data_IF_980244471434
#
_entry.id   IF_980244471434
#
_cell.length_a   1.000
_cell.length_b   1.000
_cell.length_c   1.000
_cell.angle_alpha   90.00
_cell.angle_beta   90.00
_cell.angle_gamma   90.00
#
_symmetry.space_group_name_H-M   'P 1'
#
loop_
_entity.id
_entity.type
_entity.pdbx_description
1 polymer ?
#
# COMPACT_ATOMS: atom_id res chain seq x y z
N UNK A 1 -7.17 -26.97 -36.04
CA UNK A 1 -8.60 -28.26 -36.03
C UNK A 1 -8.31 -29.44 -35.96
N UNK A 2 -8.48 -29.82 -34.60
CA UNK A 2 -8.10 -30.95 -33.65
C UNK A 2 -9.42 -32.14 -33.92
N UNK A 3 -9.25 -32.86 -35.13
CA UNK A 3 -10.39 -33.65 -35.07
C UNK A 3 -10.75 -34.93 -34.41
N UNK A 4 -12.00 -35.47 -33.78
CA UNK A 4 -12.16 -37.02 -33.24
C UNK A 4 -12.75 -37.10 -34.34
N UNK A 5 -12.44 -38.49 -34.34
CA UNK A 5 -13.69 -39.85 -35.14
C UNK A 5 -14.06 -40.86 -34.67
N UNK A 6 -15.18 -40.90 -34.57
CA UNK A 6 -16.14 -41.95 -34.11
C UNK A 6 -16.16 -43.46 -34.61
N UNK A 7 -16.21 -44.47 -33.78
CA UNK A 7 -15.95 -45.47 -33.79
C UNK A 7 -17.62 -46.18 -33.60
N UNK A 8 -18.27 -46.52 -35.05
CA UNK A 8 -19.79 -47.02 -34.59
C UNK A 8 -19.88 -48.37 -34.77
N UNK A 9 -20.11 -48.98 -33.33
CA UNK A 9 -20.37 -50.98 -33.51
C UNK A 9 -21.96 -50.68 -34.21
N UNK A 10 -22.12 -51.48 -35.37
CA UNK A 10 -23.42 -52.05 -35.29
C UNK A 10 -24.87 -50.79 -35.83
N UNK A 11 -24.84 -50.51 -37.26
CA UNK A 11 -25.52 -50.12 -37.36
C UNK A 11 -26.67 -50.53 -38.79
N UNK A 12 -27.14 -52.00 -38.16
CA UNK A 12 -27.52 -52.82 -39.42
C UNK A 12 -28.66 -52.35 -40.06
N UNK A 13 -29.18 -51.22 -40.16
CA UNK A 13 -30.27 -51.27 -41.38
C UNK A 13 -30.76 -49.64 -42.07
N UNK A 14 -29.40 -48.80 -41.57
CA UNK A 14 -29.39 -46.96 -41.35
C UNK A 14 -28.50 -47.02 -42.59
N UNK A 15 -27.47 -48.08 -43.19
CA UNK A 15 -26.54 -47.81 -44.47
C UNK A 15 -26.48 -48.22 -45.60
N UNK A 16 -27.97 -48.77 -46.25
CA UNK A 16 -28.37 -49.29 -47.46
C UNK A 16 -27.31 -48.49 -48.33
N UNK A 17 -27.49 -47.59 -48.49
CA UNK A 17 -26.81 -46.29 -49.54
C UNK A 17 -25.52 -45.69 -49.03
N UNK A 18 -25.13 -45.99 -47.81
CA UNK A 18 -23.74 -45.49 -47.43
C UNK A 18 -22.74 -46.03 -48.22
N UNK A 19 -21.68 -45.03 -48.52
CA UNK A 19 -20.44 -45.51 -49.56
C UNK A 19 -19.36 -44.92 -48.78
N UNK A 20 -18.64 -45.38 -48.73
CA UNK A 20 -17.12 -44.81 -48.26
C UNK A 20 -16.37 -43.88 -49.16
N UNK A 21 -15.77 -42.37 -48.43
CA UNK A 21 -15.62 -41.58 -49.12
C UNK A 21 -14.68 -41.62 -49.73
N UNK A 22 -13.43 -42.78 -48.93
CA UNK A 22 -12.33 -42.97 -49.60
C UNK A 22 -12.04 -43.66 -51.07
N UNK A 23 -13.19 -44.61 -51.07
CA UNK A 23 -12.55 -45.91 -52.09
C UNK A 23 -13.67 -46.08 -52.47
N UNK A 24 -15.33 -45.13 -52.61
CA UNK A 24 -16.57 -45.00 -53.42
C UNK A 24 -17.42 -46.53 -53.14
N UNK A 25 -16.55 -47.59 -52.37
CA UNK A 25 -17.41 -49.04 -51.76
C UNK A 25 -18.30 -48.37 -51.21
N UNK A 26 -19.39 -49.59 -51.17
CA UNK A 26 -20.54 -49.70 -49.76
C UNK A 26 -20.28 -50.49 -48.83
N UNK A 27 -21.05 -50.68 -47.80
CA UNK A 27 -20.26 -51.20 -46.31
C UNK A 27 -20.83 -52.18 -46.03
N UNK A 28 -20.33 -53.56 -45.85
CA UNK A 28 -21.05 -54.68 -45.30
C UNK A 28 -21.56 -54.75 -43.90
N UNK A 29 -22.97 -55.40 -43.63
CA UNK A 29 -23.80 -55.26 -42.59
C UNK A 29 -22.89 -55.11 -40.89
N UNK A 30 -22.23 -56.15 -41.34
CA UNK A 30 -21.11 -56.31 -39.70
C UNK A 30 -20.09 -55.48 -39.95
N UNK A 31 -19.56 -54.51 -40.69
CA UNK A 31 -18.07 -54.06 -40.79
C UNK A 31 -18.19 -52.94 -39.84
N UNK A 32 -16.82 -52.54 -39.37
CA UNK A 32 -16.26 -51.82 -38.46
C UNK A 32 -16.88 -50.64 -39.34
N UNK A 33 -17.45 -49.37 -39.24
CA UNK A 33 -17.45 -47.39 -39.56
C UNK A 33 -16.94 -46.20 -39.05
N UNK A 34 -16.11 -46.33 -39.14
CA UNK A 34 -15.75 -44.57 -38.98
C UNK A 34 -16.36 -43.58 -39.82
N UNK A 35 -16.93 -42.81 -38.38
CA UNK A 35 -17.41 -41.54 -38.47
C UNK A 35 -16.82 -40.26 -38.60
N UNK A 36 -16.26 -39.05 -39.46
CA UNK A 36 -15.56 -37.92 -39.58
C UNK A 36 -16.09 -37.27 -39.77
N UNK A 37 -16.94 -35.95 -38.84
CA UNK A 37 -17.86 -34.56 -39.51
C UNK A 37 -18.88 -34.96 -40.20
N UNK A 38 -19.87 -36.24 -40.44
CA UNK A 38 -20.23 -37.05 -41.06
C UNK A 38 -20.22 -37.63 -42.78
N UNK A 39 -18.78 -38.00 -42.72
CA UNK A 39 -18.24 -38.24 -43.85
C UNK A 39 -18.28 -39.91 -43.21
N UNK A 40 -18.31 -41.17 -43.84
CA UNK A 40 -18.17 -42.59 -43.54
C UNK A 40 -16.86 -42.84 -44.59
N UNK A 41 -16.24 -43.48 -43.56
CA UNK A 41 -15.00 -44.14 -43.96
C UNK A 41 -14.48 -46.07 -42.95
N UNK A 42 -14.20 -46.97 -44.18
CA UNK A 42 -13.96 -48.07 -43.63
C UNK A 42 -12.60 -47.80 -42.70
N UNK A 43 -12.46 -48.85 -41.37
CA UNK A 43 -11.54 -48.60 -40.80
C UNK A 43 -10.23 -49.16 -41.10
N UNK A 44 -9.80 -49.40 -41.94
CA UNK A 44 -8.63 -49.41 -43.08
C UNK A 44 -8.57 -48.14 -44.09
N UNK A 45 -9.64 -47.44 -43.99
CA UNK A 45 -9.53 -46.33 -45.28
C UNK A 45 -9.10 -44.89 -44.28
N UNK A 46 -9.74 -45.10 -42.93
CA UNK A 46 -9.57 -43.68 -42.64
C UNK A 46 -8.00 -44.03 -41.92
N UNK A 47 -6.85 -43.21 -42.63
CA UNK A 47 -5.90 -42.99 -42.70
C UNK A 47 -5.29 -41.47 -42.85
N UNK A 48 -4.00 -41.54 -42.23
CA UNK A 48 -3.18 -40.06 -43.03
C UNK A 48 -2.66 -40.44 -43.84
N UNK A 49 -2.96 -38.68 -44.46
CA UNK A 49 -2.86 -38.45 -46.04
C UNK A 49 -1.54 -38.44 -46.39
N UNK A 50 -0.27 -38.28 -45.28
CA UNK A 50 1.30 -38.49 -45.55
C UNK A 50 1.52 -40.17 -45.72
N UNK A 51 1.24 -40.67 -43.86
CA UNK A 51 1.75 -41.90 -43.90
C UNK A 51 0.96 -42.84 -44.25
N UNK A 52 -0.27 -43.12 -44.42
CA UNK A 52 -1.24 -43.87 -44.51
C UNK A 52 -1.20 -45.00 -43.36
N UNK A 53 -0.73 -44.31 -42.28
CA UNK A 53 -0.92 -45.19 -41.16
C UNK A 53 -2.99 -44.52 -40.52
N UNK A 54 -3.52 -45.61 -39.42
CA UNK A 54 -4.55 -45.09 -39.05
C UNK A 54 -4.35 -44.32 -38.03
N UNK A 55 -5.60 -43.62 -37.44
CA UNK A 55 -5.23 -42.42 -36.55
C UNK A 55 -5.53 -43.15 -35.14
N UNK A 56 -3.89 -42.84 -34.02
CA UNK A 56 -3.97 -43.83 -32.88
C UNK A 56 -4.94 -42.98 -32.18
N UNK A 57 -6.32 -43.56 -31.88
CA UNK A 57 -7.11 -42.79 -30.86
C UNK A 57 -8.79 -42.28 -31.41
N UNK A 58 -8.64 -42.65 -32.92
CA UNK A 58 -9.15 -41.26 -33.80
C UNK A 58 -8.62 -40.02 -33.58
N UNK A 59 -8.19 -39.73 -33.57
CA UNK A 59 -7.42 -38.50 -33.35
C UNK A 59 -6.50 -37.87 -34.69
N UNK A 60 -7.08 -36.67 -35.86
CA UNK A 60 -6.47 -35.95 -35.90
C UNK A 60 -6.75 -34.87 -36.82
N UNK A 61 -5.65 -34.15 -37.39
CA UNK A 61 -5.34 -32.77 -37.57
C UNK A 61 -5.97 -32.42 -39.10
N UNK A 62 -6.77 -31.51 -39.25
CA UNK A 62 -7.23 -31.81 -40.80
C UNK A 62 -6.78 -29.92 -40.90
N UNK A 63 -6.12 -30.00 -42.40
CA UNK A 63 -5.23 -28.99 -43.31
C UNK A 63 -6.39 -29.32 -44.81
N UNK A 64 -6.76 -28.36 -45.16
CA UNK A 64 -7.21 -27.97 -46.44
C UNK A 64 -7.75 -29.24 -47.03
N UNK A 65 -8.72 -29.79 -46.24
CA UNK A 65 -9.90 -31.06 -46.58
C UNK A 65 -9.03 -32.49 -46.51
N UNK A 66 -8.08 -32.35 -45.70
CA UNK A 66 -7.01 -33.65 -45.86
C UNK A 66 -6.70 -33.81 -44.58
N UNK A 67 -6.73 -35.02 -44.12
CA UNK A 67 -6.43 -35.59 -42.56
C UNK A 67 -5.06 -36.06 -42.25
N UNK A 68 -4.82 -35.44 -41.65
CA UNK A 68 -2.98 -35.77 -41.06
C UNK A 68 -2.72 -36.32 -39.22
N UNK A 69 -1.77 -37.06 -39.27
CA UNK A 69 -1.77 -37.81 -37.80
C UNK A 69 -0.70 -36.90 -36.98
N UNK A 70 -0.87 -36.74 -35.79
CA UNK A 70 0.14 -35.13 -35.26
C UNK A 70 0.98 -35.45 -35.56
N UNK A 71 1.52 -36.26 -35.83
CA UNK A 71 3.33 -36.29 -35.97
C UNK A 71 3.53 -35.76 -37.60
N UNK A 72 2.34 -36.08 -39.00
CA UNK A 72 3.11 -35.69 -39.96
C UNK A 72 2.38 -34.57 -40.30
N UNK A 73 1.49 -34.07 -39.34
CA UNK A 73 1.25 -32.61 -39.76
C UNK A 73 1.98 -31.49 -38.45
N UNK A 74 2.72 -32.21 -37.43
CA UNK A 74 3.62 -31.29 -36.94
C UNK A 74 5.13 -30.89 -38.48
N UNK A 75 5.24 -32.08 -38.76
CA UNK A 75 6.60 -32.74 -39.43
C UNK A 75 6.33 -31.43 -40.74
N UNK A 76 4.89 -31.38 -41.26
CA UNK A 76 4.85 -30.54 -42.20
C UNK A 76 4.40 -29.26 -42.10
N UNK A 77 4.05 -28.16 -41.16
CA UNK A 77 3.69 -27.43 -40.72
C UNK A 77 3.93 -26.53 -39.47
N UNK A 78 4.16 -27.47 -38.57
CA UNK A 78 5.19 -26.65 -37.62
C UNK A 78 6.41 -25.76 -37.94
N UNK A 79 6.51 -24.54 -37.46
CA UNK A 79 7.71 -23.85 -37.78
C UNK A 79 8.85 -24.46 -37.12
N UNK A 80 10.24 -24.67 -37.27
CA UNK A 80 11.31 -25.44 -36.42
C UNK A 80 11.80 -23.81 -35.78
N UNK A 81 12.63 -24.32 -34.07
CA UNK A 81 13.20 -23.43 -33.50
C UNK A 81 14.47 -23.23 -34.72
N UNK A 82 14.68 -22.11 -34.81
CA UNK A 82 16.36 -21.65 -35.50
C UNK A 82 17.86 -22.22 -34.26
N UNK A 83 17.33 -22.10 -32.89
CA UNK A 83 18.17 -22.35 -31.97
C UNK A 83 18.36 -23.78 -31.71
N UNK A 84 17.16 -24.53 -31.38
CA UNK A 84 16.92 -25.79 -30.94
C UNK A 84 16.83 -27.24 -32.29
N UNK A 85 15.82 -26.75 -33.54
CA UNK A 85 15.72 -27.60 -34.39
C UNK A 85 14.65 -28.08 -34.65
N UNK A 86 14.37 -28.38 -32.99
CA UNK A 86 12.96 -28.76 -32.81
C UNK A 86 11.48 -27.63 -33.39
N UNK A 87 10.49 -29.07 -33.31
CA UNK A 87 9.16 -28.15 -34.00
C UNK A 87 8.71 -26.94 -32.55
N UNK A 88 8.19 -26.03 -32.86
CA UNK A 88 7.64 -24.96 -32.80
C UNK A 88 6.03 -25.43 -31.81
N UNK A 89 6.05 -26.16 -30.98
CA UNK A 89 4.20 -26.47 -30.46
C UNK A 89 3.89 -25.21 -29.46
N UNK A 90 3.11 -24.55 -30.53
CA UNK A 90 1.89 -23.73 -29.30
C UNK A 90 2.61 -21.74 -29.72
N UNK A 91 3.20 -21.19 -28.78
CA UNK A 91 3.60 -20.13 -29.05
C UNK A 91 4.60 -20.01 -29.50
N UNK A 92 4.58 -19.20 -30.69
CA UNK A 92 5.79 -19.00 -31.81
C UNK A 92 5.84 -17.55 -31.94
N UNK A 93 7.64 -17.64 -31.37
CA UNK A 93 8.03 -15.51 -31.53
C UNK A 93 9.23 -16.25 -32.75
N UNK A 94 8.11 -15.01 -33.52
CA UNK A 94 8.98 -14.64 -34.78
C UNK A 94 9.80 -13.58 -35.03
N UNK A 95 11.24 -13.65 -34.90
CA UNK A 95 11.91 -12.61 -34.79
C UNK A 95 13.09 -13.01 -35.43
N UNK A 96 13.98 -12.02 -36.27
CA UNK A 96 15.15 -11.65 -37.12
C UNK A 96 14.92 -12.98 -38.45
N UNK A 97 13.82 -12.62 -38.92
CA UNK A 97 13.56 -13.41 -39.76
C UNK A 97 13.64 -15.43 -39.71
N UNK A 98 13.20 -16.00 -38.40
CA UNK A 98 13.50 -16.89 -38.02
C UNK A 98 12.28 -17.19 -37.06
N UNK A 99 11.57 -18.68 -36.89
CA UNK A 99 10.93 -18.99 -35.52
C UNK A 99 11.83 -19.51 -34.11
N UNK A 100 11.11 -19.30 -33.30
CA UNK A 100 11.58 -19.72 -31.88
C UNK A 100 11.00 -19.68 -31.29
N UNK A 101 11.05 -20.82 -30.05
CA UNK A 101 10.60 -21.14 -28.36
C UNK A 101 10.49 -19.92 -28.08
N UNK A 102 9.88 -19.41 -27.36
CA UNK A 102 10.16 -18.61 -26.04
C UNK A 102 11.11 -18.40 -24.91
N UNK A 103 11.32 -19.59 -25.02
CA UNK A 103 12.45 -20.14 -23.80
C UNK A 103 14.31 -20.19 -24.70
N UNK A 104 14.02 -20.37 -26.06
CA UNK A 104 15.22 -20.80 -26.78
C UNK A 104 15.62 -19.08 -27.65
N UNK A 105 14.52 -18.30 -27.51
CA UNK A 105 15.19 -16.80 -27.62
C UNK A 105 15.39 -16.11 -26.72
N UNK A 106 17.08 -16.27 -26.49
CA UNK A 106 17.74 -15.99 -25.46
C UNK A 106 18.78 -14.40 -25.70
N UNK A 107 18.85 -13.97 -25.07
CA UNK A 107 20.12 -13.05 -25.11
C UNK A 107 21.36 -13.60 -25.36
N UNK A 108 22.00 -13.19 -26.44
CA UNK A 108 23.15 -13.79 -26.97
C UNK A 108 24.42 -13.57 -25.80
N UNK A 109 24.55 -11.97 -24.89
CA UNK A 109 25.26 -12.33 -23.75
C UNK A 109 25.08 -12.29 -22.76
N UNK A 110 23.85 -12.81 -22.03
CA UNK A 110 22.99 -13.17 -20.43
C UNK A 110 22.38 -13.93 -20.37
N UNK A 111 21.94 -14.99 -21.68
CA UNK A 111 21.46 -15.77 -21.45
C UNK A 111 20.03 -15.53 -21.15
N UNK A 112 19.39 -14.53 -21.07
CA UNK A 112 17.75 -14.29 -20.33
C UNK A 112 16.71 -14.33 -21.42
N UNK A 113 16.13 -14.87 -21.25
CA UNK A 113 14.84 -14.85 -22.07
C UNK A 113 14.15 -13.77 -22.48
N UNK A 114 14.62 -13.57 -23.59
CA UNK A 114 13.52 -11.96 -24.44
C UNK A 114 12.27 -12.09 -24.89
N UNK A 115 11.31 -13.20 -24.74
CA UNK A 115 10.41 -13.57 -25.70
C UNK A 115 9.18 -12.33 -24.73
N UNK A 116 9.34 -11.79 -24.05
CA UNK A 116 9.05 -10.99 -23.13
C UNK A 116 9.15 -9.57 -22.65
N UNK A 117 10.44 -9.52 -22.56
CA UNK A 117 10.94 -8.26 -21.93
C UNK A 117 11.42 -7.22 -23.13
N UNK A 118 11.72 -8.14 -24.25
CA UNK A 118 12.08 -7.51 -26.21
C UNK A 118 13.04 -7.32 -26.22
N UNK A 119 13.83 -7.02 -27.47
CA UNK A 119 15.23 -7.29 -27.58
C UNK A 119 15.44 -6.40 -28.70
N UNK A 120 16.93 -6.08 -29.04
CA UNK A 120 17.33 -5.19 -29.68
C UNK A 120 18.43 -5.66 -30.69
N UNK A 121 18.42 -5.82 -31.83
CA UNK A 121 18.80 -6.16 -32.98
C UNK A 121 20.56 -5.14 -33.22
N UNK A 122 21.60 -5.90 -32.96
CA UNK A 122 22.81 -5.57 -32.99
C UNK A 122 23.70 -6.63 -33.66
N UNK A 123 24.17 -6.03 -35.23
CA UNK A 123 24.66 -6.55 -35.99
C UNK A 123 24.58 -8.09 -36.34
N UNK A 124 23.28 -8.34 -36.50
CA UNK A 124 22.82 -9.91 -36.11
C UNK A 124 22.47 -10.82 -35.16
N UNK A 125 22.78 -10.12 -33.49
CA UNK A 125 22.79 -10.66 -32.67
C UNK A 125 21.15 -10.25 -32.05
N UNK A 126 20.72 -10.74 -31.41
CA UNK A 126 19.52 -10.41 -30.39
C UNK A 126 20.01 -10.43 -29.03
N UNK A 127 19.90 -9.01 -28.75
CA UNK A 127 20.85 -8.54 -27.34
C UNK A 127 19.00 -8.12 -26.31
N UNK A 128 19.09 -8.22 -25.25
CA UNK A 128 18.37 -7.19 -24.10
C UNK A 128 18.92 -6.15 -23.98
N UNK A 129 18.27 -4.95 -23.57
CA UNK A 129 18.46 -3.54 -23.68
C UNK A 129 19.91 -3.22 -22.93
N UNK A 130 19.73 -4.15 -21.44
CA UNK A 130 21.07 -3.94 -20.73
C UNK A 130 22.34 -4.17 -21.28
N UNK A 131 21.96 -5.20 -21.71
CA UNK A 131 23.73 -5.94 -22.99
C UNK A 131 23.82 -5.40 -23.90
N UNK A 132 22.69 -4.47 -24.78
CA UNK A 132 22.94 -3.94 -25.64
C UNK A 132 24.00 -2.11 -25.14
N UNK A 133 22.79 -2.01 -24.28
CA UNK A 133 23.75 -0.55 -23.63
C UNK A 133 25.04 -0.85 -23.39
N UNK A 134 25.05 -2.01 -23.06
CA UNK A 134 26.56 -2.34 -22.15
C UNK A 134 27.72 -2.39 -23.39
N UNK A 135 27.13 -2.72 -24.18
CA UNK A 135 28.03 -3.03 -25.64
C UNK A 135 28.75 -1.34 -25.92
N UNK A 136 27.21 -0.86 -26.44
CA UNK A 136 27.23 0.55 -26.34
C UNK A 136 28.22 1.49 -25.93
N UNK A 137 28.19 1.23 -24.48
CA UNK A 137 28.95 2.17 -23.51
C UNK A 137 30.10 1.76 -23.57
N UNK A 138 30.84 0.72 -23.22
CA UNK A 138 32.62 0.49 -23.86
C UNK A 138 32.92 0.65 -25.47
N UNK A 139 32.05 0.85 -26.50
CA UNK A 139 32.56 1.52 -27.64
C UNK A 139 32.81 2.54 -27.67
N UNK A 140 31.78 3.71 -26.62
CA UNK A 140 31.96 5.37 -26.45
C UNK A 140 32.78 5.41 -25.53
N UNK A 141 33.20 4.66 -24.15
CA UNK A 141 33.93 4.71 -23.15
C UNK A 141 32.63 5.10 -22.17
N UNK A 142 31.63 5.35 -22.62
CA UNK A 142 30.78 5.84 -21.42
C UNK A 142 30.40 5.04 -20.25
N UNK A 143 29.42 5.48 -19.04
CA UNK A 143 29.42 4.24 -18.15
C UNK A 143 27.73 4.38 -18.16
N UNK A 144 27.19 3.07 -17.00
CA UNK A 144 25.74 2.88 -17.66
C UNK A 144 25.39 2.99 -16.09
N UNK A 145 24.09 3.13 -15.37
CA UNK A 145 23.72 3.37 -14.72
C UNK A 145 23.06 2.40 -13.77
N UNK A 146 23.09 2.59 -12.82
CA UNK A 146 23.05 0.81 -12.20
C UNK A 146 21.12 0.83 -11.66
N UNK A 147 20.73 1.91 -11.62
CA UNK A 147 19.52 1.66 -11.51
C UNK A 147 18.80 1.62 -12.71
N UNK A 148 18.99 2.41 -13.53
CA UNK A 148 18.09 2.00 -15.13
C UNK A 148 18.81 1.49 -16.28
N UNK A 149 19.85 0.96 -16.17
CA UNK A 149 20.53 0.14 -17.43
C UNK A 149 21.01 0.97 -18.66
N UNK A 150 20.38 2.25 -18.17
CA UNK A 150 20.86 3.14 -19.57
C UNK A 150 22.42 4.06 -19.43
N UNK A 151 22.53 4.50 -20.65
CA UNK A 151 24.00 4.86 -20.78
C UNK A 151 23.66 6.17 -20.36
N UNK A 152 24.86 6.70 -19.78
CA UNK A 152 24.95 7.75 -18.72
C UNK A 152 25.59 8.72 -20.15
N UNK A 153 24.76 9.63 -20.49
CA UNK A 153 25.35 10.90 -21.78
C UNK A 153 26.35 12.11 -21.03
N UNK A 154 26.24 12.47 -19.64
CA UNK A 154 26.74 13.39 -18.91
C UNK A 154 27.64 12.98 -18.00
N UNK A 155 28.49 13.74 -17.28
CA UNK A 155 29.27 13.23 -16.18
C UNK A 155 28.13 12.15 -15.10
N UNK A 156 28.95 11.00 -15.21
CA UNK A 156 28.24 9.55 -14.74
C UNK A 156 28.67 10.01 -13.09
N UNK A 157 27.59 10.13 -11.60
CA UNK A 157 27.63 10.43 -10.46
C UNK A 157 27.86 8.90 -9.61
N UNK A 158 29.16 9.16 -9.11
CA UNK A 158 29.75 7.70 -8.50
C UNK A 158 29.60 7.80 -7.19
N UNK A 159 28.47 6.71 -6.81
CA UNK A 159 28.27 6.28 -5.44
C UNK A 159 28.58 4.78 -5.36
N UNK A 160 29.35 5.13 -4.02
CA UNK A 160 29.88 3.82 -3.60
C UNK A 160 30.56 2.57 -4.53
N UNK A 161 31.28 3.55 -5.75
CA UNK A 161 32.07 2.51 -7.12
C UNK A 161 30.73 2.69 -8.07
N UNK A 162 30.01 2.51 -7.64
CA UNK A 162 28.47 2.36 -8.83
C UNK A 162 28.20 3.67 -9.57
N UNK A 163 28.38 4.01 -11.03
CA UNK A 163 27.71 4.86 -11.59
C UNK A 163 26.24 5.09 -11.75
N UNK A 164 25.72 6.22 -11.75
CA UNK A 164 24.35 6.92 -11.22
C UNK A 164 24.03 7.89 -12.26
N UNK A 165 22.93 8.41 -12.81
CA UNK A 165 22.62 9.25 -13.82
C UNK A 165 22.30 9.87 -12.43
N UNK A 166 22.57 11.72 -12.81
CA UNK A 166 22.42 12.51 -11.96
C UNK A 166 21.58 12.97 -11.30
N UNK A 167 20.15 12.72 -12.38
CA UNK A 167 18.51 12.61 -12.64
C UNK A 167 18.46 11.37 -11.26
N UNK A 168 18.74 10.32 -11.07
CA UNK A 168 18.79 9.62 -10.15
C UNK A 168 19.77 9.15 -8.78
N UNK A 169 19.95 10.12 -8.65
CA UNK A 169 20.90 10.37 -7.42
C UNK A 169 20.52 11.84 -6.92
N UNK A 170 19.33 11.87 -6.54
CA UNK A 170 18.77 13.60 -6.46
C UNK A 170 17.86 13.09 -4.22
N UNK A 171 18.29 14.41 -3.95
CA UNK A 171 17.40 14.17 -2.48
C UNK A 171 16.00 14.07 -2.69
N UNK A 172 15.54 13.24 -1.83
CA UNK A 172 13.48 12.71 -1.91
C UNK A 172 13.15 14.05 -1.69
N UNK A 173 14.01 14.69 -0.75
CA UNK A 173 13.15 16.33 0.28
C UNK A 173 13.14 17.61 -0.55
N UNK A 174 14.68 17.48 -1.36
CA UNK A 174 15.19 18.80 -1.39
C UNK A 174 15.35 18.50 -3.46
N UNK A 175 15.93 17.85 -3.64
CA UNK A 175 15.75 17.58 -5.59
C UNK A 175 17.61 18.33 -5.75
N UNK A 176 18.41 18.16 -4.75
CA UNK A 176 19.38 18.66 -4.92
C UNK A 176 20.13 17.52 -5.18
N UNK A 177 21.33 17.38 -5.99
CA UNK A 177 21.94 16.83 -6.77
C UNK A 177 22.65 15.86 -5.29
N UNK A 178 22.50 14.86 -5.17
CA UNK A 178 23.63 13.67 -3.86
C UNK A 178 24.94 13.59 -4.10
N UNK A 179 26.18 14.22 -3.55
CA UNK A 179 27.03 13.73 -3.69
C UNK A 179 27.42 12.14 -3.03
N UNK A 180 29.06 11.64 -2.88
CA UNK A 180 28.90 10.75 -2.07
C UNK A 180 28.38 10.33 -0.40
N UNK A 181 28.46 11.53 -0.04
CA UNK A 181 27.70 11.80 1.80
C UNK A 181 26.02 11.44 1.89
N UNK A 182 25.62 10.97 0.84
CA UNK A 182 24.04 10.99 0.41
C UNK A 182 23.99 9.69 1.56
N UNK A 183 22.88 9.90 2.17
CA UNK A 183 22.22 8.44 3.30
C UNK A 183 20.52 8.33 2.77
N UNK A 184 20.67 7.01 2.70
CA UNK A 184 19.57 6.36 2.60
C UNK A 184 18.74 6.00 3.87
N UNK A 185 17.24 6.09 3.92
CA UNK A 185 16.40 6.18 4.90
C UNK A 185 15.13 5.31 4.20
N UNK A 186 15.02 4.19 4.52
CA UNK A 186 13.84 3.55 3.91
C UNK A 186 13.40 3.13 1.85
N UNK A 187 15.00 2.78 2.15
CA UNK A 187 14.88 2.87 0.52
C UNK A 187 14.61 4.04 -0.48
N UNK A 188 15.18 4.99 0.27
CA UNK A 188 14.92 6.42 -0.74
C UNK A 188 16.22 7.29 -0.10
N UNK A 189 16.91 8.08 -1.23
CA UNK A 189 17.94 8.61 -0.57
C UNK A 189 18.04 10.33 -0.10
N UNK A 190 18.38 10.66 0.53
CA UNK A 190 18.30 12.26 0.97
C UNK A 190 19.62 12.65 1.29
N UNK A 191 20.21 13.96 1.47
CA UNK A 191 21.37 14.89 1.53
C UNK A 191 21.55 14.49 3.30
N UNK A 192 22.86 14.86 3.38
CA UNK A 192 23.06 15.21 5.14
C UNK A 192 22.24 15.95 5.55
N UNK A 193 22.05 17.29 5.16
CA UNK A 193 20.99 18.58 5.62
C UNK A 193 19.29 17.73 6.23
N UNK A 194 19.20 17.13 5.00
CA UNK A 194 17.54 16.90 4.94
C UNK A 194 17.08 15.29 5.87
N UNK A 195 18.25 14.46 5.92
CA UNK A 195 18.22 13.45 6.46
C UNK A 195 18.35 13.40 8.53
N UNK A 196 19.57 14.88 8.23
CA UNK A 196 19.27 15.05 10.23
C UNK A 196 18.09 15.95 10.20
N UNK A 197 17.36 16.70 9.17
CA UNK A 197 16.21 17.35 10.06
C UNK A 197 15.24 16.49 9.87
N UNK A 198 15.21 15.36 9.54
CA UNK A 198 13.97 14.14 10.18
C UNK A 198 13.93 13.84 11.38
N UNK A 199 15.27 14.29 11.93
CA UNK A 199 15.26 13.46 13.04
C UNK A 199 15.16 15.07 14.71
N UNK A 200 14.76 16.45 13.77
CA UNK A 200 14.23 17.30 14.78
C UNK A 200 12.97 17.11 14.87
N UNK A 201 12.75 17.47 16.33
CA UNK A 201 10.99 17.63 16.76
C UNK A 201 10.59 18.62 16.49
N UNK A 202 9.21 18.25 15.53
CA UNK A 202 8.15 19.28 14.99
C UNK A 202 7.09 20.07 15.81
N UNK A 203 7.53 21.52 16.22
CA UNK A 203 6.38 22.48 17.23
C UNK A 203 4.94 22.25 17.06
N UNK A 204 4.05 21.94 17.70
CA UNK A 204 2.52 21.67 17.85
C UNK A 204 2.15 22.83 17.13
N UNK A 205 2.74 24.17 17.83
CA UNK A 205 2.29 24.98 17.45
C UNK A 205 2.59 25.95 15.91
N UNK A 206 4.11 25.96 15.56
CA UNK A 206 4.37 26.88 14.23
C UNK A 206 4.67 25.64 12.98
N UNK A 207 4.95 24.43 13.54
CA UNK A 207 5.10 23.49 12.62
C UNK A 207 6.10 23.22 11.68
N UNK A 208 7.24 24.20 12.58
CA UNK A 208 8.76 23.79 12.22
C UNK A 208 9.78 23.40 12.82
N UNK A 209 10.58 22.83 12.82
CA UNK A 209 11.71 22.40 13.42
C UNK A 209 12.13 22.85 14.66
N UNK A 210 12.70 21.94 15.46
CA UNK A 210 12.96 23.05 16.74
C UNK A 210 14.91 22.81 17.12
N UNK A 211 15.23 23.72 16.92
CA UNK A 211 16.70 23.81 16.72
C UNK A 211 16.88 24.46 18.40
N UNK A 212 16.31 23.31 19.21
CA UNK A 212 16.87 23.68 20.67
C UNK A 212 16.45 23.35 21.65
N UNK A 213 15.77 23.59 23.05
CA UNK A 213 15.26 23.78 24.21
C UNK A 213 14.19 22.71 23.62
N UNK A 214 13.21 22.07 23.97
CA UNK A 214 12.20 21.41 23.26
C UNK A 214 11.28 20.91 24.75
N UNK A 215 9.93 21.86 24.74
CA UNK A 215 8.93 21.54 25.66
C UNK A 215 8.30 19.95 25.35
N UNK A 216 8.20 19.38 25.79
CA UNK A 216 7.32 17.87 25.67
C UNK A 216 6.23 17.93 26.59
N UNK A 217 5.04 18.17 26.20
CA UNK A 217 4.17 18.86 26.47
C UNK A 217 2.34 18.64 25.79
N UNK A 218 1.72 17.62 26.85
CA UNK A 218 0.31 17.27 25.77
C UNK A 218 0.79 16.01 25.17
N UNK A 219 1.77 15.26 25.12
CA UNK A 219 1.63 14.31 23.60
C UNK A 219 2.21 15.14 22.36
N UNK A 220 2.52 16.41 22.50
CA UNK A 220 3.76 16.99 21.49
C UNK A 220 4.76 17.91 21.97
N UNK A 221 5.33 17.79 20.86
CA UNK A 221 6.92 18.99 21.26
C UNK A 221 6.46 20.38 20.63
N UNK A 222 6.94 21.07 21.44
CA UNK A 222 7.42 22.65 21.17
C UNK A 222 8.29 23.65 21.76
N UNK A 223 8.06 24.59 20.64
CA UNK A 223 8.96 25.58 20.92
C UNK A 223 8.70 25.97 22.58
N UNK A 224 9.82 26.33 23.20
CA UNK A 224 9.80 26.89 24.75
C UNK A 224 8.68 28.40 24.71
N UNK A 225 8.65 29.24 23.57
CA UNK A 225 8.15 30.25 23.80
C UNK A 225 6.67 30.00 22.57
N UNK A 226 6.62 28.75 22.25
CA UNK A 226 5.33 28.83 21.70
C UNK A 226 4.15 27.65 22.62
N UNK A 227 4.97 27.21 23.44
CA UNK A 227 4.21 26.72 24.83
C UNK A 227 3.47 27.80 25.60
N UNK A 228 1.91 28.43 25.15
CA UNK A 228 1.66 29.43 25.95
C UNK A 228 0.42 29.21 26.93
N UNK A 229 -0.12 30.10 27.71
CA UNK A 229 -1.38 29.76 28.08
C UNK A 229 -2.50 30.38 26.87
N UNK A 230 -3.77 29.65 26.94
CA UNK A 230 -4.95 29.53 25.84
C UNK A 230 -5.38 30.73 25.49
N UNK A 231 -5.01 31.35 26.97
CA UNK A 231 -6.12 32.98 27.62
C UNK A 231 -5.36 34.06 27.79
N UNK A 232 -3.86 33.78 27.81
CA UNK A 232 -2.86 34.98 28.19
C UNK A 232 -2.20 35.03 27.01
N UNK A 233 -1.82 33.94 25.85
CA UNK A 233 -0.40 34.19 24.86
C UNK A 233 0.87 34.14 25.61
N UNK A 234 0.67 34.10 27.31
CA UNK A 234 2.31 34.37 27.47
C UNK A 234 2.61 32.99 27.85
N UNK A 235 3.97 32.48 27.04
CA UNK A 235 4.83 31.20 27.48
C UNK A 235 4.79 31.14 29.03
N UNK A 236 4.97 29.75 29.13
CA UNK A 236 5.23 29.33 30.30
C UNK A 236 6.64 29.02 30.86
N UNK A 237 7.23 29.09 30.08
CA UNK A 237 9.38 29.25 30.01
C UNK A 237 9.75 28.24 31.53
N UNK A 238 9.01 27.31 31.73
CA UNK A 238 9.08 26.17 32.48
C UNK A 238 7.85 26.30 33.90
N UNK A 239 7.34 27.34 33.58
CA UNK A 239 6.49 27.74 35.10
C UNK A 239 5.46 26.40 34.92
N UNK A 240 4.59 26.30 36.07
CA UNK A 240 3.61 25.00 36.27
C UNK A 240 2.89 25.19 35.37
N UNK A 241 1.58 24.40 33.98
CA UNK A 241 0.96 24.33 33.34
C UNK A 241 -0.41 23.40 33.47
N UNK A 242 -1.51 23.87 33.80
CA UNK A 242 -3.03 22.89 33.44
C UNK A 242 -3.71 22.49 32.73
N UNK A 243 -3.67 21.37 32.03
CA UNK A 243 -4.12 20.87 30.91
C UNK A 243 -5.98 21.14 31.13
N UNK A 244 -6.54 20.86 30.36
CA UNK A 244 -8.16 20.78 30.18
C UNK A 244 -8.61 21.09 28.78
N UNK A 245 -8.92 19.49 28.35
CA UNK A 245 -9.96 20.02 26.79
C UNK A 245 -8.34 19.96 25.85
N UNK A 246 -7.39 19.26 26.18
CA UNK A 246 -6.43 19.96 24.78
C UNK A 246 -6.06 21.15 24.97
N UNK A 247 -6.34 22.16 25.94
CA UNK A 247 -5.76 23.35 25.90
C UNK A 247 -4.23 23.70 27.39
N UNK A 248 -3.88 24.15 27.70
CA UNK A 248 -2.98 24.82 28.47
C UNK A 248 -2.75 26.19 28.86
N UNK A 249 -3.20 26.34 30.60
CA UNK A 249 -3.91 27.57 31.45
C UNK A 249 -2.94 27.68 31.88
N UNK A 250 -2.70 29.03 32.22
CA UNK A 250 -1.68 29.10 33.82
C UNK A 250 -2.20 28.87 35.21
N UNK A 251 -2.18 29.07 36.01
CA UNK A 251 -2.65 28.44 36.82
C UNK A 251 -3.56 29.77 37.63
N UNK A 252 -3.32 31.13 37.65
CA UNK A 252 -4.40 31.82 37.42
C UNK A 252 -5.78 32.10 36.18
N UNK A 253 -5.50 31.66 35.41
CA UNK A 253 -6.38 31.34 34.19
C UNK A 253 -7.63 30.26 34.26
N UNK A 254 -6.45 28.82 34.76
CA UNK A 254 -6.93 28.17 35.20
C UNK A 254 -8.21 28.07 36.42
N UNK A 255 -7.92 28.66 36.69
CA UNK A 255 -8.80 28.73 38.61
C UNK A 255 -9.52 29.72 38.40
N UNK A 256 -9.44 30.88 37.67
CA UNK A 256 -10.46 32.13 36.63
C UNK A 256 -11.56 31.28 36.05
N UNK A 257 -11.37 30.20 35.28
CA UNK A 257 -12.39 29.75 34.65
C UNK A 257 -13.16 28.43 34.70
N UNK A 258 -12.27 27.66 35.38
CA UNK A 258 -12.60 26.56 36.12
C UNK A 258 -12.53 26.01 37.61
N UNK A 259 -11.91 27.11 38.20
CA UNK A 259 -12.14 27.11 40.21
C UNK A 259 -13.33 27.64 40.32
N UNK A 260 -13.69 27.48 41.96
CA UNK A 260 -14.68 28.40 42.76
C UNK A 260 -14.12 29.50 43.15
N UNK A 261 -14.78 30.78 42.54
CA UNK A 261 -14.75 31.98 42.89
C UNK A 261 -15.60 32.57 43.46
N UNK A 262 -15.61 33.29 45.10
CA UNK A 262 -15.94 33.66 46.03
C UNK A 262 -17.23 34.77 44.82
N UNK A 263 -18.47 34.68 45.35
CA UNK A 263 -19.33 35.49 44.32
C UNK A 263 -19.39 37.16 44.79
N UNK A 264 -18.66 37.33 46.13
CA UNK A 264 -18.24 38.95 46.33
C UNK A 264 -17.15 39.55 46.67
N UNK A 265 -16.14 38.63 46.56
CA UNK A 265 -14.83 39.33 46.40
C UNK A 265 -13.69 38.68 44.98
N UNK A 266 -14.91 38.30 44.39
CA UNK A 266 -13.79 37.45 43.14
C UNK A 266 -12.88 36.40 42.96
N UNK A 267 -12.42 36.26 44.23
CA UNK A 267 -11.43 35.50 44.56
C UNK A 267 -11.52 34.31 44.51
N UNK A 268 -10.19 33.23 43.97
CA UNK A 268 -10.38 32.02 44.18
C UNK A 268 -10.63 31.23 45.51
N UNK A 269 -11.48 30.58 45.56
CA UNK A 269 -11.63 29.60 47.21
C UNK A 269 -10.78 28.26 46.79
N UNK A 270 -9.44 28.49 46.88
CA UNK A 270 -8.45 27.39 47.09
C UNK A 270 -8.70 26.42 48.21
N UNK A 271 -9.27 25.06 47.64
CA UNK A 271 -9.63 24.09 48.64
C UNK A 271 -8.46 23.65 49.27
N UNK A 272 -6.95 24.53 49.12
CA UNK A 272 -5.88 23.96 49.69
C UNK A 272 -5.41 24.75 50.66
N UNK A 273 -5.43 25.27 51.99
CA UNK A 273 -4.46 24.88 53.04
C UNK A 273 -3.54 25.85 53.29
N UNK A 274 -3.08 27.16 51.99
CA UNK A 274 -2.02 27.87 52.27
C UNK A 274 -2.03 28.95 51.58
N UNK A 275 -2.94 30.12 52.62
CA UNK A 275 -2.41 31.56 52.77
C UNK A 275 -1.94 31.67 53.67
N UNK A 276 -0.52 32.03 54.23
CA UNK A 276 -0.03 32.85 55.11
C UNK A 276 -0.86 33.66 56.13
N UNK A 277 -0.92 33.40 57.55
CA UNK A 277 -1.42 34.23 58.70
C UNK A 277 -2.67 33.85 59.09
N UNK A 278 -3.23 32.54 59.63
CA UNK A 278 -3.58 32.23 61.00
C UNK A 278 -3.60 30.69 61.31
N UNK A 279 -3.38 30.73 62.51
CA UNK A 279 -3.16 29.92 63.34
C UNK A 279 -4.52 28.97 63.74
N UNK A 280 -4.91 28.09 63.31
CA UNK A 280 -5.59 27.25 63.90
C UNK A 280 -7.32 27.08 63.71
N UNK A 281 -7.71 26.26 62.97
CA UNK A 281 -8.72 25.10 63.21
C UNK A 281 -9.19 24.04 61.86
N UNK A 282 -9.37 22.93 62.51
CA UNK A 282 -9.54 22.24 61.73
C UNK A 282 -11.23 21.47 60.59
N UNK A 283 -10.52 21.09 59.66
CA UNK A 283 -11.40 20.46 58.95
C UNK A 283 -13.16 20.55 58.99
N UNK A 284 -13.57 20.86 57.65
CA UNK A 284 -15.14 20.71 58.11
C UNK A 284 -16.23 22.09 58.03
N UNK A 285 -16.22 22.82 56.86
CA UNK A 285 -16.72 23.86 55.92
C UNK A 285 -16.66 24.50 55.07
N UNK A 286 -16.46 23.90 53.80
CA UNK A 286 -15.21 24.82 52.77
C UNK A 286 -15.95 26.12 52.18
N UNK A 287 -17.11 26.56 52.29
CA UNK A 287 -18.09 27.67 51.59
C UNK A 287 -19.86 27.73 52.03
N UNK A 288 -19.53 29.31 52.05
CA UNK A 288 -21.21 29.17 52.15
C UNK A 288 -21.95 29.55 51.44
N UNK A 289 -23.03 28.73 50.84
CA UNK A 289 -23.78 29.06 49.53
C UNK A 289 -25.05 29.74 50.01
N UNK A 290 -25.18 31.11 49.45
CA UNK A 290 -25.94 31.89 49.56
C UNK A 290 -26.61 32.49 48.15
N UNK A 291 -27.88 32.50 48.05
CA UNK A 291 -29.16 32.02 47.22
C UNK A 291 -28.16 31.14 46.36
N UNK A 292 -27.79 29.95 46.33
CA UNK A 292 -27.08 29.12 45.03
C UNK A 292 -25.64 30.20 44.67
N UNK A 293 -25.08 30.96 45.31
CA UNK A 293 -23.75 31.44 44.47
C UNK A 293 -22.95 31.20 45.64
N UNK A 294 -21.27 30.42 45.54
CA UNK A 294 -20.57 30.64 46.60
C UNK A 294 -19.95 31.32 47.41
N UNK A 295 -19.92 31.49 48.45
CA UNK A 295 -19.34 32.76 49.48
C UNK A 295 -18.05 32.63 50.46
N UNK A 296 -17.07 33.27 50.18
CA UNK A 296 -16.24 33.12 51.41
C UNK A 296 -16.36 33.11 52.45
N UNK A 297 -15.64 32.58 53.90
CA UNK A 297 -15.83 32.80 55.29
C UNK A 297 -15.82 34.15 55.74
N UNK A 298 -14.76 34.97 54.89
CA UNK A 298 -14.62 35.97 55.37
C UNK A 298 -16.13 37.04 54.73
N UNK A 299 -16.03 37.21 53.76
CA UNK A 299 -17.10 37.61 52.96
C UNK A 299 -18.74 37.27 53.55
N UNK A 300 -18.94 35.85 54.20
CA UNK A 300 -20.36 35.74 54.91
C UNK A 300 -20.03 36.52 56.36
N UNK A 301 -19.12 36.50 57.04
CA UNK A 301 -18.88 37.04 58.26
C UNK A 301 -19.37 38.60 58.42
N UNK A 302 -19.19 39.25 57.39
CA UNK A 302 -19.56 40.76 57.08
C UNK A 302 -20.49 41.36 56.61
N UNK A 303 -21.95 40.10 56.55
CA UNK A 303 -23.29 40.14 56.10
C UNK A 303 -23.74 41.35 57.14
N UNK A 304 -25.02 41.54 56.78
CA UNK A 304 -25.46 42.04 58.08
C UNK A 304 -26.46 40.76 58.64
N UNK A 305 -26.25 41.23 59.77
CA UNK A 305 -27.09 39.44 60.87
C UNK A 305 -28.42 39.85 60.39
N UNK A 306 -28.99 40.75 60.02
CA UNK A 306 -30.78 39.92 59.52
C UNK A 306 -30.40 39.39 58.16
N UNK A 307 -29.60 39.08 57.56
CA UNK A 307 -29.60 38.62 56.10
C UNK A 307 -28.93 36.99 56.76
N UNK A 308 -27.84 36.74 57.78
CA UNK A 308 -27.63 35.77 58.31
C UNK A 308 -29.23 34.49 59.13
N UNK A 309 -29.95 35.63 59.87
CA UNK A 309 -31.00 35.14 60.29
C UNK A 309 -31.72 34.87 59.71
N UNK A 310 -31.83 34.88 58.10
CA UNK A 310 -32.87 34.48 57.44
C UNK A 310 -32.35 33.44 56.25
N UNK A 311 -30.87 33.48 56.45
CA UNK A 311 -30.13 32.26 55.94
C UNK A 311 -30.63 30.84 57.13
N UNK A 312 -30.09 31.16 58.05
CA UNK A 312 -30.73 29.98 59.22
C UNK A 312 -31.92 29.48 60.01
N UNK A 313 -33.14 30.78 59.21
CA UNK A 313 -34.14 30.26 59.08
C UNK A 313 -34.61 29.43 57.76
N UNK A 314 -34.33 29.70 56.78
CA UNK A 314 -34.28 28.77 55.59
C UNK A 314 -33.58 27.40 55.42
N UNK A 315 -32.43 27.16 56.23
CA UNK A 315 -32.20 26.16 56.29
C UNK A 315 -32.62 24.84 58.02
N UNK A 316 -33.24 25.82 58.35
CA UNK A 316 -34.18 24.92 59.51
C UNK A 316 -35.57 24.60 58.69
N UNK A 317 -35.90 25.53 58.03
CA UNK A 317 -37.01 25.42 57.28
C UNK A 317 -36.74 23.97 56.01
N UNK A 318 -35.92 23.92 55.66
CA UNK A 318 -35.46 22.85 54.36
C UNK A 318 -34.97 21.58 55.37
N UNK A 319 -34.83 21.53 56.43
CA UNK A 319 -34.22 20.56 57.28
C UNK A 319 -35.93 19.73 58.00
N UNK A 320 -36.73 20.94 57.92
CA UNK A 320 -37.79 20.84 58.53
C UNK A 320 -38.55 19.90 57.27
N UNK A 321 -38.60 19.88 56.33
CA UNK A 321 -39.20 19.51 55.10
C UNK A 321 -38.88 18.26 54.46
N UNK A 322 -37.34 17.95 54.91
CA UNK A 322 -36.89 16.53 54.34
C UNK A 322 -37.41 15.65 55.52
N UNK A 323 -37.64 16.11 56.75
CA UNK A 323 -38.17 15.36 57.38
C UNK A 323 -39.90 14.67 58.05
N UNK A 324 -40.26 15.58 56.25
CA UNK A 324 -41.89 15.31 56.30
C UNK A 324 -42.69 14.51 55.17
N UNK A 325 -41.23 13.69 53.90
CA UNK A 325 -41.46 12.99 53.23
C UNK A 325 -41.36 11.43 53.77
N UNK A 326 -42.70 10.92 53.73
CA UNK A 326 -42.92 9.40 53.94
C UNK A 326 -41.83 8.49 52.89
N UNK A 327 -40.95 7.86 53.32
CA UNK A 327 -39.95 6.69 52.71
C UNK A 327 -40.83 5.63 51.76
N UNK A 328 -41.19 6.25 50.43
CA UNK A 328 -42.33 4.88 49.94
C UNK A 328 -40.87 4.17 49.01
N UNK A 329 -41.06 2.95 50.02
CA UNK A 329 -40.08 2.01 49.65
C UNK A 329 -40.91 1.60 48.27
N UNK A 330 -40.32 1.32 46.86
CA UNK A 330 -40.35 0.60 46.29
C UNK A 330 -39.05 0.34 45.47
#
# INVERSE_FOLDING_TARGET
CLGTAVFCDNMANALANASCERCKSGFAPAEKIVNSNGELYHEGCFVCAQCFQQFPEGLFYEFEGRKYCEHDFQMLFAPCCHQCGEFIIGRVIKAMNNSWHPDCFCCDICQAVLADVGFVKNAGRHLCRPCHNREKARGLGKYICQKCHAIIEDSPLIFKNDPYHPDHFNCNNCGSELTADARELKGELYCLPCHDKMGVPICGACRRPIEGRVVNAMGKQWHVEHFVCAKCEKPFLGHRHYERKGLAYCETHYNQLFGDVCYHCNRVIEGDGKHQLCFGLNELDKFVEVDLKPVCKHCYERMPEELKRRLARRERDASKDRKKKPVICL
#
